data_IF_544997799967
#
_entry.id   IF_544997799967
#
_cell.length_a   1.000
_cell.length_b   1.000
_cell.length_c   1.000
_cell.angle_alpha   90.00
_cell.angle_beta   90.00
_cell.angle_gamma   90.00
#
_symmetry.space_group_name_H-M   'P 1'
#
loop_
_entity.id
_entity.type
_entity.pdbx_description
1 polymer ?
#
# COMPACT_ATOMS: atom_id res chain seq x y z
N UNK A 1 -10.14 20.24 6.14
CA UNK A 1 -8.62 19.14 6.38
C UNK A 1 -9.44 18.33 5.11
N UNK A 2 -7.99 17.94 4.93
CA UNK A 2 -8.21 16.51 3.92
C UNK A 2 -7.68 15.55 4.63
N UNK A 3 -7.52 14.33 3.74
CA UNK A 3 -7.32 12.95 4.10
C UNK A 3 -5.69 12.21 4.62
N UNK A 4 -5.18 12.12 5.41
CA UNK A 4 -3.98 11.79 5.41
C UNK A 4 -3.76 10.05 5.89
N UNK A 5 -3.12 9.22 5.28
CA UNK A 5 -3.28 8.05 6.04
C UNK A 5 -1.96 7.26 4.67
N UNK A 6 -1.39 5.95 5.48
CA UNK A 6 -0.60 5.61 4.62
C UNK A 6 -0.97 4.39 4.80
N UNK A 7 -1.16 2.92 3.93
CA UNK A 7 -1.33 1.83 3.81
C UNK A 7 -0.36 0.52 3.21
N UNK A 8 -0.12 -0.43 3.32
CA UNK A 8 0.38 -1.33 3.09
C UNK A 8 -0.48 -2.57 1.97
N UNK A 9 -0.23 -2.56 1.24
CA UNK A 9 -0.95 -4.04 0.27
C UNK A 9 0.51 -4.75 0.08
N UNK A 10 0.20 -6.42 0.62
CA UNK A 10 1.24 -7.30 0.34
C UNK A 10 0.68 -8.22 -0.23
N UNK A 11 1.04 -8.44 -1.58
CA UNK A 11 0.71 -9.67 -2.34
C UNK A 11 1.09 -11.02 -2.05
N UNK A 12 0.09 -11.77 -0.56
CA UNK A 12 0.45 -12.68 -0.25
C UNK A 12 -0.68 -13.30 0.10
N UNK A 13 -0.99 -14.42 0.52
CA UNK A 13 -2.41 -14.70 1.63
C UNK A 13 -1.99 -14.45 2.68
N UNK A 14 -2.88 -13.71 3.77
CA UNK A 14 -3.03 -13.76 5.19
C UNK A 14 -2.58 -14.73 6.07
N UNK A 15 -3.07 -16.45 5.44
CA UNK A 15 -2.16 -17.37 6.38
C UNK A 15 -0.99 -17.58 6.10
N UNK A 16 -0.40 -17.46 5.18
CA UNK A 16 1.04 -17.15 5.20
C UNK A 16 1.82 -16.28 5.71
N UNK A 17 1.24 -15.09 6.71
CA UNK A 17 1.98 -14.36 7.54
C UNK A 17 3.27 -14.94 8.59
N UNK A 18 3.64 -15.74 8.46
CA UNK A 18 4.34 -16.63 8.90
C UNK A 18 5.81 -17.11 8.19
N UNK A 19 5.93 -16.65 6.92
CA UNK A 19 6.73 -16.40 5.61
C UNK A 19 7.22 -14.55 5.67
N UNK A 20 5.84 -13.58 5.63
CA UNK A 20 6.43 -12.74 4.93
C UNK A 20 6.24 -11.67 6.17
N UNK A 21 5.78 -12.01 7.02
CA UNK A 21 5.11 -10.98 8.13
C UNK A 21 5.87 -10.99 9.26
N UNK A 22 5.77 -12.07 10.07
CA UNK A 22 6.93 -12.08 11.17
C UNK A 22 8.11 -12.23 10.81
N UNK A 23 8.86 -12.45 10.05
CA UNK A 23 10.25 -12.58 10.33
C UNK A 23 10.58 -10.85 9.38
N UNK A 24 9.81 -10.10 8.76
CA UNK A 24 9.99 -9.11 8.67
C UNK A 24 9.80 -7.88 9.78
N UNK A 25 9.04 -8.44 10.93
CA UNK A 25 8.98 -7.76 11.83
C UNK A 25 10.28 -8.28 13.02
N UNK A 26 10.17 -9.62 12.70
CA UNK A 26 11.94 -9.72 14.14
C UNK A 26 12.70 -9.01 13.16
N UNK A 27 13.32 -9.21 12.06
CA UNK A 27 13.99 -8.25 11.50
C UNK A 27 14.48 -6.86 12.29
N UNK A 28 13.03 -6.29 12.52
CA UNK A 28 12.73 -4.88 12.65
C UNK A 28 13.04 -4.86 14.38
N UNK A 29 12.90 -5.92 14.92
CA UNK A 29 12.90 -6.28 16.63
C UNK A 29 11.89 -6.22 17.08
N UNK A 30 10.64 -6.60 16.58
CA UNK A 30 9.26 -6.70 17.22
C UNK A 30 9.43 -7.66 17.05
N UNK A 31 8.37 -8.25 17.92
CA UNK A 31 7.81 -9.71 18.37
C UNK A 31 6.61 -9.55 18.77
N UNK A 32 5.41 -10.90 18.51
CA UNK A 32 3.95 -10.97 18.78
C UNK A 32 3.80 -11.23 20.08
N UNK A 33 3.13 -10.27 20.67
CA UNK A 33 2.87 -10.35 22.03
C UNK A 33 1.22 -10.56 21.81
N UNK A 34 0.56 -10.86 23.32
CA UNK A 34 -1.09 -10.86 23.96
C UNK A 34 -1.36 -9.98 24.02
N UNK A 35 -0.73 -9.39 24.98
CA UNK A 35 -1.03 -8.33 26.20
C UNK A 35 0.12 -7.08 26.07
N UNK A 36 -0.49 -5.83 26.15
CA UNK A 36 0.34 -4.96 26.30
C UNK A 36 1.72 -4.88 25.15
N UNK A 37 0.61 -4.38 23.82
CA UNK A 37 1.53 -4.35 22.38
C UNK A 37 1.66 -2.96 22.57
N UNK A 38 3.13 -2.17 21.70
CA UNK A 38 3.18 -1.07 21.88
C UNK A 38 2.53 -0.79 20.37
N UNK A 39 1.60 -1.32 19.66
CA UNK A 39 0.96 -1.07 18.52
C UNK A 39 -0.06 -2.53 18.18
N UNK A 40 -1.28 -2.34 17.62
CA UNK A 40 -1.91 -3.38 16.89
C UNK A 40 -1.56 -3.33 15.46
N UNK A 41 -1.59 -4.61 15.21
CA UNK A 41 -1.14 -4.88 13.49
C UNK A 41 -2.85 -5.08 12.66
N UNK A 42 -3.13 -4.91 11.74
CA UNK A 42 -4.43 -5.61 11.47
C UNK A 42 -4.22 -5.84 10.12
N UNK A 43 -4.75 -7.30 9.74
CA UNK A 43 -4.42 -7.86 8.40
C UNK A 43 -5.82 -8.30 7.75
N UNK A 44 -5.97 -7.38 6.82
CA UNK A 44 -7.54 -8.16 5.63
C UNK A 44 -7.09 -8.67 4.55
N UNK A 45 -7.74 -9.55 4.48
CA UNK A 45 -7.76 -10.21 3.25
C UNK A 45 -8.20 -9.26 2.07
N UNK A 46 -7.82 -9.14 0.57
CA UNK A 46 -8.44 -8.41 -0.59
C UNK A 46 -7.79 -8.41 -1.55
N UNK A 47 -8.95 -10.11 -2.06
CA UNK A 47 -8.07 -10.68 -3.00
C UNK A 47 -7.07 -11.60 -2.98
N UNK A 48 -6.03 -11.75 -3.76
CA UNK A 48 -4.75 -12.02 -3.82
C UNK A 48 -4.01 -10.99 -2.59
N UNK A 49 -4.59 -10.30 -2.90
CA UNK A 49 -3.53 -9.19 -1.76
C UNK A 49 -3.97 -9.13 -0.09
N UNK A 50 -2.92 -8.76 0.71
CA UNK A 50 -3.35 -8.51 2.39
C UNK A 50 -2.81 -6.92 2.83
N UNK A 51 -3.86 -6.45 2.86
CA UNK A 51 -3.81 -5.08 3.50
C UNK A 51 -3.43 -5.35 4.85
N UNK A 52 -2.69 -4.61 5.46
CA UNK A 52 -2.17 -3.69 6.68
C UNK A 52 -2.37 -2.97 7.16
N UNK A 53 -3.44 -2.65 7.98
CA UNK A 53 -3.30 -1.95 9.39
C UNK A 53 -3.52 -1.10 10.59
N UNK A 54 -2.76 0.12 10.74
CA UNK A 54 -2.09 0.06 12.20
C UNK A 54 -3.36 0.80 12.83
N UNK A 55 -3.44 0.22 14.31
CA UNK A 55 -4.13 1.06 15.25
C UNK A 55 -2.68 1.52 15.85
N UNK A 56 -3.29 2.76 16.58
CA UNK A 56 -1.91 3.47 17.72
C UNK A 56 -1.15 4.38 17.23
N UNK A 57 -1.53 5.79 16.74
CA UNK A 57 -0.73 6.81 15.48
C UNK A 57 0.44 6.89 15.72
N UNK A 58 0.89 6.55 17.23
CA UNK A 58 2.50 7.03 17.42
C UNK A 58 3.80 6.19 16.34
N UNK A 59 3.46 5.85 15.67
CA UNK A 59 4.36 5.02 14.63
C UNK A 59 5.25 6.03 13.68
N UNK A 60 6.58 6.52 14.39
CA UNK A 60 6.65 7.29 12.93
C UNK A 60 6.65 6.83 11.33
N UNK A 61 6.51 8.12 10.57
CA UNK A 61 6.45 7.64 8.83
C UNK A 61 7.57 6.41 8.71
N UNK A 62 8.80 6.44 9.08
CA UNK A 62 10.18 6.06 8.72
C UNK A 62 9.49 4.59 9.00
N UNK A 63 8.57 4.18 9.96
CA UNK A 63 8.49 2.87 10.20
C UNK A 63 7.88 2.04 9.22
N UNK A 64 7.03 2.92 8.77
CA UNK A 64 6.20 2.38 7.78
C UNK A 64 7.16 1.50 6.83
N UNK A 65 7.52 2.42 6.11
CA UNK A 65 8.69 2.59 4.73
C UNK A 65 9.74 1.67 5.16
N UNK A 66 10.39 1.41 6.48
CA UNK A 66 11.04 0.61 6.65
C UNK A 66 10.25 -0.96 6.79
N UNK A 67 9.31 -1.20 7.41
CA UNK A 67 8.33 -2.41 7.36
C UNK A 67 8.52 -2.24 6.02
N UNK A 68 7.95 -2.18 4.93
CA UNK A 68 7.57 -2.46 3.60
C UNK A 68 8.70 -2.70 2.91
N UNK A 69 10.06 -2.05 2.84
CA UNK A 69 11.09 -2.78 2.37
C UNK A 69 11.50 -4.20 3.28
N UNK A 70 11.28 -4.47 4.39
CA UNK A 70 11.42 -5.51 5.18
C UNK A 70 10.68 -6.44 4.87
N UNK A 71 9.50 -6.44 4.47
CA UNK A 71 8.45 -7.51 3.62
C UNK A 71 8.85 -7.84 2.41
N UNK A 72 9.06 -6.99 1.85
CA UNK A 72 9.12 -6.70 0.26
C UNK A 72 10.60 -7.50 0.20
N UNK A 73 11.52 -7.59 0.81
CA UNK A 73 12.64 -8.74 0.85
C UNK A 73 12.44 -10.20 1.41
N UNK A 74 11.56 -10.43 1.61
CA UNK A 74 11.46 -12.02 1.80
C UNK A 74 10.65 -12.12 -0.10
N UNK A 75 11.66 -13.87 -0.03
CA UNK A 75 11.30 -13.92 -1.66
C UNK A 75 9.88 -14.20 -2.07
N UNK A 76 10.11 -13.56 -3.23
CA UNK A 76 8.46 -13.33 -3.82
C UNK A 76 7.27 -12.62 -3.24
N UNK A 77 7.11 -11.70 -2.69
CA UNK A 77 6.68 -10.45 -2.28
C UNK A 77 6.52 -9.26 -3.00
N UNK A 78 5.67 -8.59 -3.28
CA UNK A 78 5.37 -7.83 -4.00
C UNK A 78 4.70 -6.81 -2.91
N UNK A 79 4.77 -5.36 -2.75
CA UNK A 79 4.26 -4.68 -2.13
C UNK A 79 4.07 -3.40 -2.09
N UNK A 80 2.46 -3.05 -1.97
CA UNK A 80 2.18 -1.54 -2.60
C UNK A 80 2.57 -0.43 -1.35
N UNK A 81 3.24 0.44 -1.51
CA UNK A 81 2.62 1.53 -0.37
C UNK A 81 2.24 2.71 -0.92
N UNK A 82 0.84 3.00 -0.16
CA UNK A 82 0.20 3.90 -0.36
C UNK A 82 -0.08 5.22 0.46
N UNK A 83 0.04 6.20 0.27
CA UNK A 83 0.37 7.65 1.09
C UNK A 83 -0.68 8.78 0.41
N UNK A 84 -1.81 9.01 1.21
CA UNK A 84 -2.39 10.40 0.85
C UNK A 84 -2.03 11.16 1.64
N UNK A 85 -1.94 12.22 1.16
CA UNK A 85 -1.36 13.62 1.40
C UNK A 85 -2.95 14.70 1.49
N UNK A 86 -3.42 15.23 2.41
CA UNK A 86 -3.98 16.05 2.29
C UNK A 86 -5.15 15.87 1.40
N UNK A 87 -5.77 14.78 0.97
CA UNK A 87 -6.22 14.78 -0.24
C UNK A 87 -5.89 15.30 -1.45
N UNK A 88 -4.69 15.72 -1.39
CA UNK A 88 -4.23 16.40 -2.43
C UNK A 88 -3.62 15.57 -3.48
N UNK A 89 -2.81 14.83 -2.84
CA UNK A 89 -2.47 13.43 -3.95
C UNK A 89 -2.05 12.34 -2.90
N UNK A 90 -2.38 11.56 -4.14
CA UNK A 90 -2.08 9.65 -3.40
C UNK A 90 -0.56 9.37 -4.26
N UNK A 91 0.46 8.92 -3.64
CA UNK A 91 1.55 8.45 -3.73
C UNK A 91 1.16 6.69 -3.87
N UNK A 92 1.50 6.30 -5.24
CA UNK A 92 1.74 4.51 -4.70
C UNK A 92 3.12 4.09 -5.07
N UNK A 93 3.88 3.52 -4.42
CA UNK A 93 5.25 2.81 -4.56
C UNK A 93 5.24 1.80 -4.58
N UNK A 94 5.84 1.17 -5.28
CA UNK A 94 5.61 -0.49 -5.79
C UNK A 94 7.65 -1.04 -5.39
N UNK A 95 7.63 -1.74 -4.38
CA UNK A 95 8.29 -2.54 -3.72
C UNK A 95 8.67 -4.29 -4.30
N UNK A 96 9.85 -4.48 -4.45
CA UNK A 96 10.19 -5.61 -5.22
C UNK A 96 11.57 -5.96 -4.54
N UNK A 97 12.00 -7.66 -3.68
CA UNK A 97 13.15 -7.53 -3.23
C UNK A 97 14.04 -6.35 -2.54
N UNK A 98 13.03 -5.74 -1.56
CA UNK A 98 13.84 -4.72 -0.67
C UNK A 98 13.69 -3.58 -1.31
N UNK A 99 13.37 -3.05 -2.16
CA UNK A 99 13.84 -1.90 -2.97
C UNK A 99 12.71 -1.65 -3.31
N UNK A 100 12.49 0.07 -3.73
CA UNK A 100 11.86 0.78 -4.42
C UNK A 100 11.60 1.11 -6.03
N UNK A 101 10.95 -0.43 -6.59
CA UNK A 101 11.58 -0.23 -8.26
C UNK A 101 10.27 0.70 -9.05
N UNK A 102 9.44 1.33 -8.60
CA UNK A 102 8.36 2.10 -9.29
C UNK A 102 7.43 2.97 -8.32
N UNK A 103 6.66 4.04 -9.18
CA UNK A 103 5.87 5.13 -8.43
C UNK A 103 5.24 5.65 -9.18
N UNK A 104 3.75 5.88 -8.25
CA UNK A 104 3.24 6.87 -9.75
C UNK A 104 2.67 8.10 -8.12
N UNK A 105 2.33 8.76 -8.92
CA UNK A 105 1.09 9.85 -8.27
C UNK A 105 0.02 10.24 -8.84
N UNK A 106 -1.37 10.15 -7.81
CA UNK A 106 -2.07 10.99 -8.45
C UNK A 106 -3.40 12.23 -7.68
N UNK A 107 -3.28 12.89 -8.74
CA UNK A 107 -3.88 14.33 -7.84
C UNK A 107 -2.46 15.59 -8.26
N UNK A 108 -2.80 16.66 -7.44
CA UNK A 108 -1.84 17.94 -6.94
C UNK A 108 -0.48 17.40 -6.43
N UNK A 109 -0.08 16.83 -6.93
CA UNK A 109 2.05 16.66 -6.84
C UNK A 109 2.45 17.96 -6.13
N UNK A 110 3.38 17.76 -5.17
CA UNK A 110 3.85 18.89 -4.51
C UNK A 110 5.60 18.80 -4.95
N UNK A 111 5.70 18.54 -6.28
CA UNK A 111 7.24 18.01 -6.46
C UNK A 111 7.86 18.70 -8.01
N UNK A 112 8.91 18.63 -8.16
CA UNK A 112 9.31 19.11 -9.73
C UNK A 112 8.46 18.46 -10.54
N UNK A 113 7.91 17.55 -10.78
CA UNK A 113 7.93 16.27 -11.60
C UNK A 113 7.15 14.87 -10.89
N UNK A 114 5.89 14.71 -10.60
CA UNK A 114 5.13 13.84 -10.31
C UNK A 114 5.56 12.52 -10.93
N UNK A 115 5.78 11.35 -10.13
CA UNK A 115 6.20 10.39 -10.81
C UNK A 115 5.33 9.67 -11.56
N UNK A 116 5.48 9.27 -12.67
CA UNK A 116 4.53 8.18 -13.32
C UNK A 116 4.97 6.47 -13.45
N UNK A 117 3.77 5.60 -13.26
CA UNK A 117 4.32 4.45 -13.53
C UNK A 117 4.88 3.95 -14.75
N UNK A 118 5.94 3.25 -14.44
CA UNK A 118 6.12 2.56 -15.67
C UNK A 118 5.39 0.88 -15.88
N UNK A 119 4.86 1.39 -17.36
CA UNK A 119 4.06 -0.22 -17.70
C UNK A 119 5.01 -1.41 -17.90
N UNK A 120 6.29 -1.29 -17.44
CA UNK A 120 7.02 -2.43 -17.25
C UNK A 120 7.00 -3.09 -16.33
N UNK A 121 6.61 -2.31 -15.02
CA UNK A 121 7.17 -3.03 -13.95
C UNK A 121 5.59 -3.55 -13.08
N UNK A 122 4.40 -3.18 -13.65
CA UNK A 122 2.94 -3.44 -13.45
C UNK A 122 2.31 -4.19 -13.94
N UNK A 123 3.05 -4.71 -15.50
CA UNK A 123 2.21 -5.22 -16.62
C UNK A 123 1.83 -6.77 -16.01
N UNK A 124 2.22 -7.50 -14.38
CA UNK A 124 1.97 -8.63 -13.79
C UNK A 124 1.25 -8.49 -12.67
N UNK A 125 0.95 -7.02 -12.38
CA UNK A 125 -0.10 -6.33 -11.32
C UNK A 125 -1.27 -6.38 -11.70
N UNK A 126 -1.50 -5.81 -12.54
CA UNK A 126 -2.59 -4.65 -13.35
C UNK A 126 -3.56 -5.95 -14.29
N UNK A 127 -4.48 -6.04 -14.02
CA UNK A 127 -5.77 -7.15 -14.88
C UNK A 127 -5.43 -6.47 -16.39
N UNK A 128 -5.31 -8.46 -16.98
CA UNK A 128 -5.18 -7.88 -18.61
C UNK A 128 -6.46 -7.20 -19.25
N UNK A 129 -5.76 -6.38 -19.82
CA UNK A 129 -6.23 -5.32 -21.00
C UNK A 129 -6.98 -4.23 -20.06
N UNK A 130 -5.96 -3.62 -19.11
CA UNK A 130 -6.79 -2.75 -18.34
C UNK A 130 -5.33 -1.95 -18.01
N UNK A 131 -3.88 -2.32 -18.41
CA UNK A 131 -3.30 -1.23 -19.18
C UNK A 131 -2.88 -0.11 -18.44
N UNK A 132 -4.23 0.63 -20.17
CA UNK A 132 -4.21 1.78 -20.34
C UNK A 132 -5.37 2.64 -19.14
N UNK A 133 -6.13 2.23 -18.88
CA UNK A 133 -7.10 2.37 -17.63
C UNK A 133 -6.46 2.63 -16.41
N UNK A 134 -5.11 2.06 -15.76
CA UNK A 134 -4.68 1.95 -14.99
C UNK A 134 -3.48 3.16 -15.35
N UNK A 135 -2.85 3.07 -16.35
CA UNK A 135 -2.45 4.58 -16.59
C UNK A 135 -2.81 6.06 -16.53
N UNK A 136 -4.25 5.85 -17.45
CA UNK A 136 -4.96 7.38 -17.42
C UNK A 136 -5.19 7.69 -16.14
N UNK A 137 -5.36 7.02 -15.01
CA UNK A 137 -5.50 7.63 -13.34
C UNK A 137 -4.51 8.24 -13.01
N UNK A 138 -3.04 8.17 -13.86
CA UNK A 138 -1.89 8.54 -13.20
C UNK A 138 -1.82 10.00 -14.64
N UNK A 139 -2.50 10.37 -15.40
CA UNK A 139 -2.38 11.54 -16.06
C UNK A 139 -2.61 12.87 -15.31
N UNK A 140 -1.70 13.92 -15.80
CA UNK A 140 -2.11 14.84 -15.69
C UNK A 140 -3.83 15.33 -15.97
N UNK A 141 -4.34 14.92 -16.80
CA UNK A 141 -5.69 15.34 -17.46
C UNK A 141 -6.71 14.63 -17.06
N UNK A 142 -6.12 13.55 -15.88
CA UNK A 142 -7.60 13.01 -14.62
C UNK A 142 -7.37 14.46 -13.07
N UNK A 143 -8.37 14.31 -13.18
CA UNK A 143 -9.12 15.57 -11.69
C UNK A 143 -9.81 14.51 -11.14
N UNK A 144 -9.25 14.23 -9.79
CA UNK A 144 -10.15 13.97 -8.54
C UNK A 144 -10.42 15.24 -7.67
N UNK A 145 -11.50 15.67 -7.11
CA UNK A 145 -12.03 16.45 -6.02
C UNK A 145 -11.01 16.13 -4.84
N UNK A 146 -10.67 14.56 -4.58
CA UNK A 146 -10.52 13.96 -3.45
C UNK A 146 -9.28 13.05 -3.87
N UNK A 147 -7.88 12.95 -3.80
CA UNK A 147 -7.11 12.06 -4.45
C UNK A 147 -7.16 10.52 -4.53
N UNK A 148 -7.79 10.52 -3.13
CA UNK A 148 -7.92 9.09 -2.49
C UNK A 148 -9.00 8.30 -3.06
N UNK A 149 -10.09 9.59 -3.88
CA UNK A 149 -11.18 8.98 -4.65
C UNK A 149 -10.59 7.95 -5.77
N UNK A 150 -9.47 7.92 -5.81
CA UNK A 150 -8.98 7.47 -6.99
C UNK A 150 -8.34 5.93 -6.90
N UNK A 151 -8.67 5.61 -5.54
CA UNK A 151 -8.09 4.20 -4.81
C UNK A 151 -9.76 3.27 -5.61
N UNK A 152 -10.58 3.57 -5.35
CA UNK A 152 -12.02 2.92 -5.60
C UNK A 152 -11.81 2.81 -7.34
N UNK A 153 -11.15 3.19 -8.14
CA UNK A 153 -10.80 2.84 -9.26
C UNK A 153 -9.71 2.07 -9.73
N UNK A 154 -8.28 2.47 -9.29
CA UNK A 154 -7.38 1.92 -8.97
C UNK A 154 -7.26 0.66 -8.35
N UNK A 155 -7.96 0.15 -7.04
CA UNK A 155 -7.51 -1.36 -6.47
C UNK A 155 -8.32 -2.16 -7.20
N UNK A 156 -9.53 -2.25 -8.02
CA UNK A 156 -10.00 -3.06 -8.36
C UNK A 156 -9.14 -3.49 -10.00
N UNK A 157 -8.22 -2.33 -10.11
CA UNK A 157 -7.55 -2.97 -11.58
C UNK A 157 -6.28 -3.83 -11.38
N UNK A 158 -6.23 -3.93 -9.69
CA UNK A 158 -4.83 -4.56 -9.01
C UNK A 158 -5.48 -5.93 -8.76
N UNK A 159 -6.09 -6.11 -8.54
CA UNK A 159 -6.73 -7.05 -7.84
C UNK A 159 -7.50 -7.10 -6.48
N UNK A 160 -7.26 -5.55 -5.52
CA UNK A 160 -7.72 -5.63 -4.41
C UNK A 160 -9.26 -5.08 -4.11
N UNK A 161 -9.88 -6.16 -3.19
CA UNK A 161 -10.81 -5.37 -2.70
C UNK A 161 -11.03 -4.09 -2.22
N UNK A 162 -12.02 -2.90 -2.82
CA UNK A 162 -12.31 -1.59 -2.57
C UNK A 162 -12.77 -1.67 -0.92
N UNK A 163 -13.35 -2.85 -0.24
CA UNK A 163 -13.67 -2.61 1.12
C UNK A 163 -12.58 -2.49 1.99
N UNK A 164 -11.01 -2.95 1.61
CA UNK A 164 -10.22 -2.63 2.22
C UNK A 164 -9.70 -1.43 2.70
N UNK A 165 -10.62 -0.35 2.00
CA UNK A 165 -10.47 0.82 2.55
C UNK A 165 -11.14 1.36 4.00
N UNK A 166 -12.17 0.35 4.38
CA UNK A 166 -12.70 0.10 6.00
C UNK A 166 -11.68 -0.21 6.72
N UNK A 167 -10.95 0.96 7.49
CA UNK A 167 -10.21 0.09 8.81
C UNK A 167 -11.09 -1.06 9.52
N UNK A 168 -10.99 -2.24 9.99
CA UNK A 168 -11.82 -2.83 11.12
C UNK A 168 -11.79 -2.36 12.25
N UNK A 169 -12.89 -1.76 12.80
CA UNK A 169 -13.38 -1.31 14.19
C UNK A 169 -12.60 -2.36 14.66
N UNK A 170 -12.23 -1.75 16.26
CA UNK A 170 -11.25 -2.36 16.81
C UNK A 170 -12.03 -3.73 17.55
N UNK A 171 -13.36 -3.85 17.16
CA UNK A 171 -14.57 -4.66 18.03
C UNK A 171 -14.39 -6.51 18.16
N UNK A 172 -13.11 -6.62 17.35
CA UNK A 172 -13.07 -8.21 16.51
C UNK A 172 -12.35 -8.99 17.69
#
# INVERSE_FOLDING_TARGET
>A
MGAFFQKIHVRAFKEDQELWLLPAMAQLGYQQVEEEADFTLWLQATGAWTTLYFEDGDLEPSFLLTLVQAISACPGRTCLFVECVDSDFVLISLFQAGVQVDAGAIGTFYGDQPPRPNPLCWQELVKPGEMPSFLHLFSPETSFVFAEDALQELYPLLGIDCAAEVCPQADG
#
